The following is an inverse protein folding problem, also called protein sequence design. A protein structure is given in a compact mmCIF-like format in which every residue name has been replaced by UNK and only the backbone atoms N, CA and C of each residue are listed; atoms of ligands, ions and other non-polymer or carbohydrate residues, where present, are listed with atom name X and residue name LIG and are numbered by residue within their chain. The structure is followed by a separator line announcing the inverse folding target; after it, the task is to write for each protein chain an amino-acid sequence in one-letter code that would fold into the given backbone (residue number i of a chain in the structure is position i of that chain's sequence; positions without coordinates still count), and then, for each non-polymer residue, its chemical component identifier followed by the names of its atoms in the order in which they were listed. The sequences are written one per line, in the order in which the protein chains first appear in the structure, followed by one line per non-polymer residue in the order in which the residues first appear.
data_IF_800622816736
#
_entry.id   IF_800622816736
#
_cell.length_a   1.000
_cell.length_b   1.000
_cell.length_c   1.000
_cell.angle_alpha   90.00
_cell.angle_beta   90.00
_cell.angle_gamma   90.00
#
_symmetry.space_group_name_H-M   'P 1'
#
loop_
_entity.id
_entity.type
_entity.pdbx_description
1 polymer ?
#
# COMPACT_ATOMS: atom_id res chain seq x y z
N UNK A 1 -9.51 21.45 13.93
CA UNK A 1 -9.98 20.30 14.42
C UNK A 1 -11.63 20.24 13.78
N UNK A 2 -12.05 20.32 12.44
CA UNK A 2 -13.79 21.10 12.45
C UNK A 2 -14.35 19.63 11.18
N UNK A 3 -12.93 18.82 11.28
CA UNK A 3 -13.86 17.45 10.87
C UNK A 3 -14.63 16.49 11.28
N UNK A 4 -15.13 16.70 12.88
CA UNK A 4 -16.17 15.97 13.13
C UNK A 4 -17.10 16.84 14.02
N UNK A 5 -17.23 18.03 13.84
CA UNK A 5 -18.62 18.98 14.17
C UNK A 5 -19.49 18.13 13.94
N UNK A 6 -20.48 17.41 15.03
CA UNK A 6 -21.41 16.39 14.17
C UNK A 6 -22.83 16.83 14.96
N UNK A 7 -23.71 16.95 14.12
CA UNK A 7 -25.07 17.31 14.14
C UNK A 7 -25.54 18.74 14.68
N UNK A 8 -26.91 19.34 13.85
CA UNK A 8 -26.70 20.38 14.26
C UNK A 8 -28.09 20.16 15.55
N UNK A 9 -27.91 20.34 16.02
CA UNK A 9 -28.80 20.42 18.04
C UNK A 9 -30.11 20.98 18.03
N UNK A 10 -30.22 21.96 17.50
CA UNK A 10 -30.94 23.11 17.23
C UNK A 10 -30.66 24.09 16.87
N UNK A 11 -31.38 25.90 16.76
CA UNK A 11 -30.70 27.36 16.75
C UNK A 11 -30.87 27.94 18.08
N UNK A 12 -29.60 28.58 18.03
CA UNK A 12 -29.74 29.77 19.15
C UNK A 12 -31.19 30.87 18.94
N UNK A 13 -30.75 31.35 19.93
CA UNK A 13 -32.12 32.50 20.17
C UNK A 13 -31.84 33.12 18.78
N UNK A 14 -30.43 33.66 18.10
CA UNK A 14 -30.90 34.22 16.97
C UNK A 14 -30.94 33.32 15.22
N UNK A 15 -31.28 32.02 15.69
CA UNK A 15 -31.57 31.17 14.40
C UNK A 15 -30.38 30.34 13.62
N UNK A 16 -29.45 30.66 14.71
CA UNK A 16 -28.13 29.71 13.97
C UNK A 16 -27.54 28.72 14.62
N UNK A 17 -27.32 27.59 13.89
CA UNK A 17 -27.32 26.05 13.86
C UNK A 17 -26.72 25.92 14.80
N UNK A 18 -26.83 25.31 16.06
CA UNK A 18 -26.03 24.89 17.15
C UNK A 18 -25.21 23.32 16.87
N UNK A 19 -24.16 23.65 16.67
CA UNK A 19 -23.54 22.38 16.65
C UNK A 19 -22.93 21.95 17.88
N UNK A 20 -23.06 20.15 18.26
CA UNK A 20 -22.24 19.79 19.46
C UNK A 20 -20.62 19.45 19.10
N UNK A 21 -19.79 19.47 19.95
CA UNK A 21 -18.70 19.41 19.98
C UNK A 21 -18.45 17.82 19.36
N UNK A 22 -18.07 16.82 19.14
CA UNK A 22 -17.75 15.32 19.00
C UNK A 22 -16.94 15.01 20.33
N UNK A 23 -17.76 13.98 21.28
CA UNK A 23 -17.45 13.76 22.48
C UNK A 23 -16.02 12.81 21.97
N UNK A 24 -15.03 12.82 23.35
CA UNK A 24 -14.43 12.27 22.92
C UNK A 24 -14.13 10.87 22.25
N UNK A 25 -15.21 9.79 23.20
CA UNK A 25 -15.37 8.76 22.52
C UNK A 25 -15.67 8.39 20.92
N UNK A 26 -16.46 9.30 20.52
CA UNK A 26 -16.60 9.57 18.93
C UNK A 26 -15.65 9.53 18.12
N UNK A 27 -14.58 10.51 18.72
CA UNK A 27 -13.60 11.36 17.83
C UNK A 27 -12.23 9.73 18.08
N UNK A 28 -12.63 9.14 19.13
CA UNK A 28 -11.64 7.70 19.50
C UNK A 28 -12.15 6.49 18.81
N UNK A 29 -13.57 6.06 18.61
CA UNK A 29 -13.89 5.02 17.55
C UNK A 29 -13.94 5.94 15.92
N UNK A 30 -13.73 7.19 16.04
CA UNK A 30 -13.61 7.35 14.22
C UNK A 30 -11.67 7.06 14.24
N UNK A 31 -11.03 6.96 14.93
CA UNK A 31 -9.93 6.98 14.96
C UNK A 31 -8.81 5.86 15.24
N UNK A 32 -9.84 4.77 15.72
CA UNK A 32 -9.96 3.35 15.59
C UNK A 32 -10.43 2.86 14.62
N UNK A 33 -11.44 3.22 13.99
CA UNK A 33 -12.04 2.61 12.72
C UNK A 33 -11.04 2.96 11.76
N UNK A 34 -10.82 4.27 11.61
CA UNK A 34 -9.80 4.60 10.15
C UNK A 34 -8.61 4.26 10.42
N UNK A 35 -7.64 4.06 11.49
CA UNK A 35 -6.45 3.15 11.75
C UNK A 35 -6.73 1.45 11.52
N UNK A 36 -7.64 0.58 11.83
CA UNK A 36 -8.29 -0.67 11.85
C UNK A 36 -8.15 -0.71 10.26
N UNK A 37 -8.70 -0.10 9.63
CA UNK A 37 -8.75 0.34 7.91
C UNK A 37 -7.66 -0.19 7.31
N UNK A 38 -6.99 0.88 7.84
CA UNK A 38 -5.55 0.82 6.86
C UNK A 38 -4.71 -0.66 7.46
N UNK A 39 -4.57 -0.84 8.72
CA UNK A 39 -4.21 -2.34 9.11
C UNK A 39 -4.56 -3.19 8.43
N UNK A 40 -5.60 -3.01 8.42
CA UNK A 40 -6.26 -4.65 7.20
C UNK A 40 -6.04 -4.07 6.05
N UNK A 41 -6.32 -3.21 5.25
CA UNK A 41 -6.08 -2.94 4.14
C UNK A 41 -4.41 -3.25 3.89
N UNK A 42 -3.12 -3.31 4.81
CA UNK A 42 -2.05 -3.73 4.71
C UNK A 42 -1.60 -5.15 5.13
N UNK A 43 -2.75 -5.53 6.01
CA UNK A 43 -2.57 -7.46 6.03
C UNK A 43 -3.05 -8.03 4.88
N UNK A 44 -4.52 -7.65 4.44
CA UNK A 44 -5.21 -8.21 3.46
C UNK A 44 -4.56 -8.02 2.42
N UNK A 45 -4.90 -6.58 1.30
CA UNK A 45 -4.73 -6.08 -0.20
C UNK A 45 -3.33 -6.28 -0.24
N UNK A 46 -2.16 -6.21 0.91
CA UNK A 46 -1.19 -5.53 0.52
C UNK A 46 -0.43 -7.61 0.40
N UNK A 47 -0.78 -8.37 1.48
CA UNK A 47 -0.41 -9.47 1.86
C UNK A 47 -0.62 -10.82 0.14
N UNK A 48 -1.86 -10.35 -0.48
CA UNK A 48 -1.97 -11.18 -2.14
C UNK A 48 -1.30 -10.52 -3.26
N UNK A 49 -0.26 -9.98 -2.99
CA UNK A 49 0.54 -9.05 -3.70
C UNK A 49 2.13 -10.28 -3.29
N UNK A 50 2.27 -10.78 -2.60
CA UNK A 50 3.52 -11.86 -1.94
C UNK A 50 3.81 -12.61 -3.75
N UNK A 51 4.68 -12.76 -3.80
CA UNK A 51 4.97 -13.95 -4.89
C UNK A 51 6.30 -14.85 -4.38
N UNK A 52 6.90 -15.79 -5.31
CA UNK A 52 7.38 -16.77 -4.70
C UNK A 52 9.10 -16.41 -5.10
N UNK A 53 9.22 -15.17 -5.07
CA UNK A 53 11.00 -14.81 -4.83
C UNK A 53 11.33 -15.29 -3.72
N UNK A 54 12.38 -15.97 -3.62
CA UNK A 54 13.27 -16.04 -2.62
C UNK A 54 14.44 -15.27 -2.43
N UNK A 55 14.93 -15.37 -1.25
CA UNK A 55 16.26 -14.75 -0.72
C UNK A 55 17.44 -16.07 -0.32
N UNK A 56 18.34 -15.96 -0.91
CA UNK A 56 19.23 -17.08 0.09
C UNK A 56 19.85 -16.36 1.20
N UNK A 57 20.25 -17.35 1.98
CA UNK A 57 20.82 -16.95 3.04
C UNK A 57 22.14 -17.95 3.21
N UNK A 58 22.86 -17.60 3.21
CA UNK A 58 24.41 -17.74 3.43
C UNK A 58 25.11 -17.39 4.79
N UNK A 59 25.41 -18.92 5.61
CA UNK A 59 25.85 -18.57 7.28
C UNK A 59 27.67 -19.22 7.09
N UNK A 60 28.57 -18.42 7.49
CA UNK A 60 29.74 -18.52 7.70
C UNK A 60 30.44 -19.32 9.00
N UNK A 61 31.56 -19.85 8.71
CA UNK A 61 32.22 -20.95 9.70
C UNK A 61 32.12 -19.44 11.24
N UNK A 62 32.87 -18.53 11.09
CA UNK A 62 33.05 -17.35 12.01
C UNK A 62 32.42 -15.99 11.90
N UNK A 63 32.30 -15.46 12.77
CA UNK A 63 31.43 -13.65 12.65
C UNK A 63 32.61 -12.86 11.70
N UNK A 64 32.71 -12.75 10.72
CA UNK A 64 33.12 -11.30 9.90
C UNK A 64 32.97 -10.03 10.01
N UNK A 65 34.07 -9.33 9.81
CA UNK A 65 34.23 -7.92 10.54
C UNK A 65 33.02 -6.73 9.19
N UNK A 66 32.39 -7.16 9.25
CA UNK A 66 31.30 -6.34 8.49
C UNK A 66 30.36 -5.47 9.05
N UNK A 67 29.96 -4.55 8.49
CA UNK A 67 29.01 -3.22 8.93
C UNK A 67 27.60 -4.02 8.81
N UNK A 68 27.15 -3.62 9.87
CA UNK A 68 25.63 -4.06 10.06
C UNK A 68 24.71 -3.44 9.03
N UNK A 69 24.00 -4.68 8.87
CA UNK A 69 23.15 -4.73 7.63
C UNK A 69 22.93 -3.35 6.47
N UNK A 70 24.74 -3.89 5.86
CA UNK A 70 25.55 -2.75 4.72
C UNK A 70 25.62 -3.89 3.87
N UNK A 71 25.34 -3.29 2.60
CA UNK A 71 25.33 -4.27 1.32
C UNK A 71 27.13 -4.23 0.77
N UNK A 72 26.99 -5.58 0.14
CA UNK A 72 28.37 -6.38 -0.16
C UNK A 72 28.01 -7.01 -1.46
N UNK A 73 28.76 -6.68 -2.60
CA UNK A 73 29.49 -7.47 -3.52
C UNK A 73 29.74 -9.08 -3.71
N UNK A 74 29.73 -10.12 -3.30
CA UNK A 74 29.59 -11.49 -3.80
C UNK A 74 29.88 -11.77 -5.06
N UNK A 75 31.26 -12.23 -5.14
CA UNK A 75 31.72 -12.84 -6.45
C UNK A 75 31.47 -13.93 -6.45
N UNK A 76 30.77 -14.54 -7.94
CA UNK A 76 30.24 -15.19 -8.27
C UNK A 76 31.25 -16.32 -9.75
N UNK A 77 32.32 -14.90 -9.46
CA UNK A 77 32.99 -15.90 -10.91
C UNK A 77 32.52 -15.00 -12.23
N UNK A 78 31.37 -15.71 -12.60
CA UNK A 78 30.92 -14.84 -14.28
C UNK A 78 29.96 -13.48 -13.90
N UNK A 79 29.70 -13.12 -12.39
CA UNK A 79 28.48 -12.51 -12.01
C UNK A 79 29.26 -11.99 -10.66
N UNK A 80 28.69 -11.13 -10.14
CA UNK A 80 28.41 -10.83 -8.74
C UNK A 80 27.22 -10.59 -8.19
N UNK A 81 26.97 -10.91 -6.78
CA UNK A 81 25.31 -10.94 -6.68
C UNK A 81 25.54 -9.87 -5.42
N UNK A 82 24.59 -8.66 -5.21
CA UNK A 82 24.60 -8.15 -4.14
C UNK A 82 24.07 -9.17 -2.49
N UNK A 83 24.89 -9.16 -1.13
CA UNK A 83 24.30 -9.69 -0.73
C UNK A 83 24.36 -8.43 0.29
N UNK A 84 23.46 -8.50 1.53
CA UNK A 84 23.56 -8.08 3.13
C UNK A 84 23.52 -8.58 4.31
N UNK A 85 24.27 -8.13 5.24
CA UNK A 85 25.29 -8.87 6.39
C UNK A 85 24.24 -8.48 7.50
N UNK A 86 23.54 -9.51 7.73
CA UNK A 86 22.80 -9.48 8.79
C UNK A 86 23.49 -10.02 10.34
N UNK A 87 23.97 -9.01 11.49
CA UNK A 87 24.43 -9.38 12.54
C UNK A 87 23.59 -10.07 13.65
N UNK A 88 24.31 -11.34 14.27
CA UNK A 88 24.03 -11.63 15.25
C UNK A 88 22.60 -10.94 16.07
N UNK A 89 21.25 -12.02 15.87
CA UNK A 89 19.86 -11.22 16.82
C UNK A 89 19.80 -12.61 17.54
N UNK A 90 19.26 -12.06 18.74
CA UNK A 90 18.37 -13.16 19.52
C UNK A 90 18.97 -14.70 19.59
N UNK A 91 20.62 -14.42 19.85
CA UNK A 91 21.39 -15.44 19.96
C UNK A 91 21.28 -16.67 18.96
N UNK A 92 21.03 -15.90 17.84
CA UNK A 92 20.77 -16.67 16.42
C UNK A 92 22.73 -15.83 16.02
N UNK A 93 22.97 -16.30 14.93
CA UNK A 93 24.25 -16.23 14.53
C UNK A 93 24.31 -15.34 13.26
N UNK A 94 24.96 -14.61 12.88
CA UNK A 94 24.69 -13.41 11.78
C UNK A 94 24.96 -14.55 10.50
N UNK A 95 24.51 -14.03 9.59
CA UNK A 95 24.38 -14.50 8.27
C UNK A 95 24.42 -13.34 6.96
N UNK A 96 24.56 -13.72 5.98
CA UNK A 96 24.57 -13.02 4.65
C UNK A 96 23.29 -13.25 3.72
N UNK A 97 22.58 -12.06 3.50
CA UNK A 97 21.12 -12.59 2.98
C UNK A 97 21.21 -12.07 1.15
N UNK A 98 20.77 -12.45 0.38
CA UNK A 98 20.97 -12.27 -0.82
C UNK A 98 19.91 -11.35 -1.12
N UNK A 99 20.29 -9.64 -1.64
CA UNK A 99 19.21 -8.70 -2.32
C UNK A 99 18.88 -8.46 -3.42
N UNK A 100 20.05 -9.30 -4.49
CA UNK A 100 19.58 -8.91 -5.84
C UNK A 100 18.54 -9.92 -6.51
N UNK A 101 18.16 -9.64 -8.02
CA UNK A 101 17.28 -10.35 -8.72
C UNK A 101 18.01 -11.97 -8.89
N UNK A 102 17.29 -13.04 -8.50
CA UNK A 102 18.09 -14.64 -8.53
C UNK A 102 17.54 -14.69 -9.80
N UNK A 103 16.62 -14.55 -10.49
CA UNK A 103 16.26 -14.87 -11.94
C UNK A 103 17.54 -14.28 -12.89
N UNK A 104 18.17 -12.79 -12.79
CA UNK A 104 19.69 -12.41 -13.29
C UNK A 104 20.27 -13.11 -13.27
N UNK A 105 20.84 -13.34 -11.69
CA UNK A 105 22.03 -14.13 -11.16
C UNK A 105 22.21 -15.34 -11.75
N UNK A 106 20.46 -16.00 -12.30
CA UNK A 106 20.92 -17.43 -12.33
C UNK A 106 21.38 -17.34 -14.07
N UNK A 107 20.30 -16.45 -15.06
CA UNK A 107 21.42 -16.56 -16.05
C UNK A 107 22.68 -16.47 -16.59
N UNK A 108 22.95 -15.35 -15.74
CA UNK A 108 24.74 -14.68 -15.37
C UNK A 108 25.47 -15.98 -15.48
N UNK A 109 24.78 -16.73 -14.24
CA UNK A 109 25.39 -18.40 -13.91
C UNK A 109 25.33 -19.50 -15.17
N UNK A 110 24.53 -18.73 -16.31
CA UNK A 110 24.35 -20.13 -17.20
C UNK A 110 23.16 -20.65 -17.19
N UNK A 111 22.31 -20.70 -16.07
CA UNK A 111 21.04 -21.37 -16.47
C UNK A 111 20.47 -21.31 -17.41
N UNK A 112 19.11 -22.45 -17.71
CA UNK A 112 18.58 -22.67 -18.42
C UNK A 112 17.81 -21.74 -18.62
N UNK A 113 16.56 -21.33 -20.19
CA UNK A 113 16.24 -20.09 -19.56
C UNK A 113 14.68 -20.76 -18.77
N UNK A 114 14.73 -22.13 -18.80
CA UNK A 114 12.87 -21.86 -18.08
C UNK A 114 13.03 -21.93 -16.40
N UNK A 115 14.29 -22.20 -15.83
CA UNK A 115 14.48 -21.91 -14.73
C UNK A 115 15.08 -20.60 -14.31
N UNK A 116 15.48 -19.82 -15.76
CA UNK A 116 15.52 -18.44 -14.88
C UNK A 116 14.70 -17.33 -15.38
N UNK A 117 13.42 -18.10 -15.81
CA UNK A 117 12.31 -17.37 -15.84
C UNK A 117 11.61 -17.68 -14.48
N UNK A 118 11.36 -18.41 -13.99
CA UNK A 118 11.02 -18.60 -12.42
C UNK A 118 11.80 -18.33 -11.53
N UNK A 119 10.85 -17.54 -10.39
CA UNK A 119 11.16 -16.80 -8.88
C UNK A 119 12.50 -17.99 -8.45
N UNK A 120 11.45 -19.23 -8.16
CA UNK A 120 11.67 -20.22 -6.93
C UNK A 120 13.29 -21.19 -7.87
N UNK A 121 12.78 -21.53 -9.16
CA UNK A 121 14.11 -22.86 -10.05
C UNK A 121 14.92 -21.60 -9.58
N UNK A 122 15.05 -20.30 -10.16
CA UNK A 122 16.19 -19.50 -9.81
C UNK A 122 17.09 -19.35 -8.89
N UNK A 123 16.11 -18.99 -7.74
CA UNK A 123 16.94 -19.21 -6.60
C UNK A 123 17.19 -20.81 -6.10
N UNK A 124 17.26 -21.89 -6.01
CA UNK A 124 17.50 -23.25 -5.88
C UNK A 124 18.55 -23.40 -6.59
N UNK A 125 18.37 -22.77 -7.86
CA UNK A 125 19.51 -22.62 -9.11
C UNK A 125 20.88 -22.39 -8.44
N UNK A 126 20.71 -20.97 -7.77
CA UNK A 126 21.82 -19.98 -7.59
C UNK A 126 22.60 -20.60 -5.78
N UNK A 127 21.59 -21.19 -5.21
CA UNK A 127 22.05 -21.75 -3.96
C UNK A 127 22.72 -23.15 -4.20
N UNK A 128 22.24 -23.66 -5.20
CA UNK A 128 23.58 -25.06 -5.52
C UNK A 128 24.29 -24.98 -5.91
N UNK A 129 24.48 -23.78 -6.98
CA UNK A 129 26.12 -23.44 -7.38
C UNK A 129 26.91 -22.86 -6.45
N UNK A 130 26.31 -22.34 -5.63
CA UNK A 130 27.13 -21.73 -4.36
C UNK A 130 27.59 -23.46 -3.51
N UNK A 131 26.68 -23.72 -3.31
CA UNK A 131 27.10 -24.83 -2.57
C UNK A 131 27.88 -25.70 -3.47
N UNK A 132 27.43 -26.09 -4.54
CA UNK A 132 28.97 -26.68 -5.26
C UNK A 132 29.87 -26.14 -5.24
N UNK A 133 30.26 -24.49 -5.78
CA UNK A 133 31.51 -23.97 -5.39
C UNK A 133 32.35 -23.65 -4.43
N UNK A 134 31.26 -23.41 -3.06
CA UNK A 134 32.07 -23.17 -2.13
C UNK A 134 31.86 -23.89 -0.89
N UNK A 135 31.33 -24.76 -0.82
CA UNK A 135 30.72 -25.33 0.52
C UNK A 135 31.62 -26.85 0.11
N UNK A 136 31.04 -27.22 -0.76
CA UNK A 136 31.38 -28.65 -1.54
C UNK A 136 33.16 -28.92 -2.24
N UNK A 137 33.26 -27.72 -2.60
CA UNK A 137 35.04 -26.90 -2.92
C UNK A 137 35.65 -26.62 -2.47
N UNK A 138 34.90 -26.17 -0.83
CA UNK A 138 35.80 -25.67 0.17
C UNK A 138 36.82 -24.83 -0.61
N UNK A 139 36.42 -24.02 -1.53
CA UNK A 139 36.47 -21.96 -1.73
C UNK A 139 36.77 -21.54 -0.96
N UNK A 140 37.83 -20.51 -0.58
CA UNK A 140 37.50 -19.34 -0.40
C UNK A 140 36.76 -18.16 -1.59
N UNK A 141 35.43 -17.99 -0.25
CA UNK A 141 34.22 -16.54 -0.83
C UNK A 141 35.44 -15.54 -1.12
N UNK A 142 34.91 -14.67 -2.18
CA UNK A 142 35.43 -13.34 -2.26
C UNK A 142 33.87 -12.35 -1.72
N UNK A 143 34.41 -11.35 -1.00
CA UNK A 143 33.09 -10.51 -1.31
C UNK A 143 33.79 -9.15 -0.87
N UNK A 144 33.56 -8.07 -0.92
CA UNK A 144 33.72 -6.85 -1.77
C UNK A 144 32.94 -5.63 -1.30
N UNK A 145 33.19 -4.73 -0.76
CA UNK A 145 32.53 -3.34 -0.35
C UNK A 145 32.45 -2.47 -1.83
N UNK A 146 31.10 -2.32 -2.33
CA UNK A 146 30.88 -1.54 -3.65
C UNK A 146 31.11 0.15 -3.12
N UNK A 147 31.19 0.46 -2.29
CA UNK A 147 31.35 1.93 -2.00
C UNK A 147 32.67 1.91 -1.63
N UNK A 148 33.52 1.47 -1.74
CA UNK A 148 35.38 1.18 -1.24
C UNK A 148 35.60 1.54 -2.78
N UNK A 149 36.81 3.10 -2.39
CA UNK A 149 37.83 3.61 -3.35
C UNK A 149 38.29 2.48 -4.17
N UNK A 150 38.50 2.41 -5.66
CA UNK A 150 39.00 1.34 -6.62
C UNK A 150 40.45 0.67 -5.82
N UNK A 151 40.90 1.73 -4.76
CA UNK A 151 42.19 0.70 -4.21
C UNK A 151 41.93 -0.09 -3.16
N UNK A 152 41.10 0.00 -2.67
CA UNK A 152 40.60 -1.03 -1.75
C UNK A 152 39.36 -1.85 -2.02
N UNK A 153 39.12 -1.67 -3.24
CA UNK A 153 37.87 -2.86 -3.68
C UNK A 153 38.76 -4.22 -3.91
N UNK A 154 40.25 -4.31 -3.71
CA UNK A 154 40.66 -5.50 -4.08
C UNK A 154 40.66 -6.33 -2.42
N UNK A 155 40.89 -5.77 -1.80
CA UNK A 155 40.67 -6.41 -0.03
C UNK A 155 39.35 -7.30 -0.19
N UNK A 156 39.62 -9.11 -0.12
CA UNK A 156 38.82 -9.75 -0.04
C UNK A 156 38.05 -9.75 1.56
N UNK A 157 37.00 -8.86 2.31
CA UNK A 157 36.38 -9.16 3.13
C UNK A 157 36.42 -10.53 4.02
N UNK A 158 36.07 -11.51 3.46
CA UNK A 158 35.91 -12.79 3.72
C UNK A 158 37.18 -13.39 3.91
N UNK A 159 38.63 -13.00 4.16
CA UNK A 159 39.66 -13.32 3.80
C UNK A 159 39.76 -14.73 4.87
N UNK A 160 40.24 -15.68 5.02
CA UNK A 160 40.18 -16.83 6.16
C UNK A 160 38.89 -17.38 6.21
N UNK A 161 37.76 -17.20 5.61
CA UNK A 161 36.43 -17.45 5.85
C UNK A 161 36.05 -18.50 4.92
N UNK A 162 35.35 -19.70 5.28
CA UNK A 162 34.51 -20.47 4.63
C UNK A 162 32.98 -20.47 5.05
N UNK A 163 32.30 -20.74 3.36
CA UNK A 163 31.05 -20.80 3.67
C UNK A 163 30.23 -21.95 4.57
N UNK A 164 29.56 -22.35 5.31
CA UNK A 164 28.99 -23.51 6.04
C UNK A 164 27.80 -24.01 5.54
N UNK A 165 26.62 -22.82 5.76
CA UNK A 165 25.29 -23.44 4.68
C UNK A 165 24.80 -22.45 4.22
N UNK A 166 24.33 -22.64 2.96
CA UNK A 166 23.27 -21.88 2.29
C UNK A 166 21.49 -22.31 2.15
N UNK A 167 20.71 -21.73 2.30
CA UNK A 167 19.49 -21.87 1.93
C UNK A 167 18.65 -20.87 1.26
N UNK A 168 18.17 -21.20 1.00
CA UNK A 168 16.48 -20.41 0.43
C UNK A 168 15.55 -20.05 1.18
N UNK A 169 15.24 -18.90 1.68
CA UNK A 169 13.72 -18.44 2.54
C UNK A 169 12.35 -19.03 1.96
N UNK A 170 11.92 -19.93 2.27
CA UNK A 170 10.55 -20.38 2.00
C UNK A 170 9.61 -19.65 2.35
N UNK A 171 9.25 -18.30 2.35
CA UNK A 171 8.73 -17.34 3.16
C UNK A 171 8.64 -16.51 1.61
N UNK A 172 7.28 -16.14 1.70
CA UNK A 172 6.72 -16.01 0.20
C UNK A 172 7.07 -14.14 0.39
N UNK A 173 7.84 -13.79 -0.60
CA UNK A 173 8.04 -12.36 -0.62
C UNK A 173 7.31 -11.19 -1.00
N UNK A 174 7.29 -10.26 -0.32
CA UNK A 174 6.49 -8.94 -0.40
C UNK A 174 7.38 -8.30 -0.94
N UNK A 175 6.75 -7.70 -2.17
CA UNK A 175 7.20 -6.51 -2.65
C UNK A 175 6.79 -5.24 -2.76
N UNK A 176 5.74 -4.85 -1.55
CA UNK A 176 5.13 -3.86 -1.04
C UNK A 176 5.92 -3.23 0.47
N UNK A 177 6.28 -2.33 -0.12
CA UNK A 177 7.20 -1.82 0.85
C UNK A 177 6.50 -0.60 2.09
N UNK A 178 5.61 -0.92 2.97
CA UNK A 178 4.57 -0.23 4.02
C UNK A 178 5.68 0.99 4.14
N UNK A 179 5.03 2.12 4.32
CA UNK A 179 6.08 3.79 4.43
C UNK A 179 5.06 4.25 5.72
N UNK A 180 3.83 4.29 5.73
CA UNK A 180 2.90 4.78 6.73
C UNK A 180 1.43 4.26 6.96
N UNK A 181 0.88 3.89 8.02
CA UNK A 181 -0.49 3.53 7.86
C UNK A 181 -0.94 3.83 9.20
N UNK A 182 -1.11 5.38 9.38
CA UNK A 182 -2.39 5.86 10.28
C UNK A 182 -3.45 6.47 9.75
N UNK A 183 -4.47 6.22 10.70
CA UNK A 183 -5.72 6.78 10.40
C UNK A 183 -6.18 8.16 9.74
N UNK A 184 -5.17 8.93 9.16
CA UNK A 184 -4.91 9.88 8.15
C UNK A 184 -4.50 9.37 7.04
N UNK A 185 -3.78 8.73 6.95
CA UNK A 185 -2.52 8.73 5.82
C UNK A 185 -1.90 7.30 5.57
N UNK A 186 -2.39 6.72 4.64
CA UNK A 186 -1.46 5.69 3.98
C UNK A 186 -0.64 5.72 2.96
N UNK A 187 0.48 5.51 3.23
CA UNK A 187 1.87 5.24 1.58
C UNK A 187 2.43 4.07 1.97
N UNK A 188 2.68 3.73 1.03
CA UNK A 188 3.34 2.55 0.87
C UNK A 188 4.10 2.48 -0.88
N UNK A 189 5.18 1.61 -0.92
CA UNK A 189 6.15 1.37 -2.16
C UNK A 189 4.96 0.28 -2.95
N UNK A 190 4.94 -0.04 -3.94
CA UNK A 190 4.05 -0.75 -4.97
C UNK A 190 4.52 -1.19 -6.17
N UNK A 191 4.64 -2.12 -6.54
CA UNK A 191 5.03 -2.58 -7.85
C UNK A 191 4.03 -1.99 -9.21
N UNK A 192 4.83 -0.74 -10.11
CA UNK A 192 3.82 0.20 -10.44
C UNK A 192 2.69 -0.84 -11.46
N UNK A 193 3.15 -2.37 -12.30
CA UNK A 193 1.59 -3.45 -12.96
C UNK A 193 0.50 -3.64 -11.51
N UNK A 194 0.94 -3.28 -9.99
CA UNK A 194 0.15 -3.51 -9.27
C UNK A 194 -0.65 -2.22 -8.69
N UNK A 195 -0.40 -0.98 -9.10
CA UNK A 195 -1.13 0.01 -8.43
C UNK A 195 -1.90 0.46 -8.17
N UNK A 196 -2.73 0.02 -9.81
CA UNK A 196 -4.03 0.20 -10.05
C UNK A 196 -5.23 -0.55 -9.24
N UNK A 197 -4.93 -2.02 -9.18
CA UNK A 197 -5.58 -3.12 -8.40
C UNK A 197 -5.90 -3.05 -7.08
N UNK A 198 -4.71 -2.28 -6.41
CA UNK A 198 -4.54 -1.57 -4.86
C UNK A 198 -5.60 -0.56 -4.80
N UNK A 199 -5.30 0.34 -5.59
CA UNK A 199 -6.23 1.54 -5.27
C UNK A 199 -7.70 1.32 -5.79
N UNK A 200 -8.07 0.29 -6.58
CA UNK A 200 -9.27 -0.33 -6.70
C UNK A 200 -9.83 -0.91 -5.65
N UNK A 201 -9.13 -1.64 -5.14
CA UNK A 201 -9.20 -2.98 -3.44
C UNK A 201 -9.48 -1.76 -2.22
N UNK A 202 -8.42 -0.77 -2.26
CA UNK A 202 -8.83 0.42 -1.03
C UNK A 202 -10.20 1.22 -1.41
N UNK A 203 -10.55 1.58 -2.43
CA UNK A 203 -11.75 2.04 -3.11
C UNK A 203 -13.00 1.19 -2.56
N UNK A 204 -13.08 -0.36 -2.55
CA UNK A 204 -13.69 -0.49 -2.61
C UNK A 204 -14.24 -0.94 -1.06
N UNK A 205 -13.09 -1.14 -0.52
CA UNK A 205 -13.33 -1.55 0.96
C UNK A 205 -13.72 -0.43 1.70
N UNK A 206 -13.56 1.49 1.36
CA UNK A 206 -13.52 2.70 1.08
C UNK A 206 -15.58 2.57 1.23
N UNK A 207 -15.57 1.91 0.13
CA UNK A 207 -17.27 2.40 -0.29
C UNK A 207 -18.05 1.46 0.80
N UNK A 208 -17.61 0.27 0.61
CA UNK A 208 -18.49 -0.82 1.66
C UNK A 208 -18.51 -0.60 3.10
N UNK A 209 -17.32 0.02 3.50
CA UNK A 209 -16.81 0.22 5.20
C UNK A 209 -17.45 1.52 5.63
N UNK A 210 -17.10 2.51 4.92
CA UNK A 210 -17.24 4.19 4.72
C UNK A 210 -17.96 4.79 3.91
N UNK A 211 -18.42 4.43 3.23
CA UNK A 211 -19.02 5.31 2.22
C UNK A 211 -20.09 5.90 2.32
N UNK A 212 -21.10 5.33 2.87
CA UNK A 212 -22.14 6.18 3.81
C UNK A 212 -22.04 7.62 4.32
N UNK A 213 -20.55 7.95 4.77
CA UNK A 213 -20.12 8.75 5.43
C UNK A 213 -19.23 9.88 4.63
N UNK A 214 -19.29 9.45 3.22
CA UNK A 214 -17.86 9.85 2.34
C UNK A 214 -17.96 11.46 2.20
N UNK A 215 -18.99 12.21 2.52
CA UNK A 215 -19.12 13.47 3.09
C UNK A 215 -18.31 14.44 4.13
N UNK A 216 -18.52 13.71 4.95
CA UNK A 216 -17.92 13.66 6.62
C UNK A 216 -16.05 13.54 6.74
N UNK A 217 -15.74 12.10 6.03
CA UNK A 217 -14.48 11.22 5.77
C UNK A 217 -14.36 11.06 4.32
N UNK A 218 -14.28 11.72 3.14
CA UNK A 218 -13.53 11.44 2.21
C UNK A 218 -12.61 10.65 2.33
N UNK A 219 -12.27 10.27 1.16
CA UNK A 219 -11.05 9.37 0.84
C UNK A 219 -10.32 9.60 -0.33
N UNK A 220 -8.89 10.29 -0.16
CA UNK A 220 -8.65 10.57 -1.26
C UNK A 220 -7.01 9.86 -1.51
N UNK A 221 -6.94 9.00 -3.18
CA UNK A 221 -6.66 8.12 -3.59
C UNK A 221 -5.49 9.40 -4.80
N UNK A 222 -3.99 8.62 -4.35
CA UNK A 222 -3.00 9.76 -5.10
C UNK A 222 -1.70 8.20 -5.16
N UNK A 223 -1.53 8.48 -6.83
CA UNK A 223 -0.45 7.17 -7.36
C UNK A 223 0.95 8.28 -7.89
N UNK A 224 2.11 7.80 -7.48
CA UNK A 224 2.94 8.42 -8.00
C UNK A 224 4.14 7.68 -8.49
N UNK A 225 3.93 6.99 -10.10
CA UNK A 225 4.70 6.58 -11.11
C UNK A 225 6.22 7.24 -10.62
N UNK A 226 7.25 6.16 -10.72
CA UNK A 226 8.89 6.90 -11.07
C UNK A 226 9.95 5.84 -11.42
N UNK A 227 10.89 6.32 -11.86
CA UNK A 227 11.59 5.44 -12.06
C UNK A 227 12.69 4.58 -11.05
N UNK A 228 13.17 3.27 -11.47
CA UNK A 228 14.06 2.57 -10.11
C UNK A 228 15.18 3.89 -10.24
N UNK A 229 15.89 4.83 -10.17
CA UNK A 229 16.92 5.62 -10.33
C UNK A 229 16.43 6.97 -9.92
N UNK A 230 15.25 6.97 -9.49
CA UNK A 230 14.78 8.11 -8.83
C UNK A 230 14.90 8.37 -7.64
N UNK A 231 15.59 9.16 -7.24
CA UNK A 231 16.09 9.35 -5.37
C UNK A 231 14.89 9.15 -4.77
N UNK A 232 14.50 8.16 -3.64
CA UNK A 232 13.52 8.28 -3.14
C UNK A 232 12.51 9.35 -2.05
N UNK A 233 13.77 9.99 -1.70
CA UNK A 233 13.53 11.36 -1.29
C UNK A 233 12.93 12.40 -2.02
N UNK A 234 12.85 12.12 -3.65
CA UNK A 234 11.92 12.81 -4.45
C UNK A 234 11.16 12.38 -4.66
N UNK A 235 10.47 11.17 -4.95
CA UNK A 235 9.45 10.11 -4.76
C UNK A 235 8.50 10.15 -3.28
N UNK A 236 9.29 10.26 -2.55
CA UNK A 236 8.57 10.56 -1.09
C UNK A 236 7.95 11.91 -0.70
N UNK A 237 9.02 13.44 -1.27
CA UNK A 237 8.32 14.32 -1.33
C UNK A 237 7.37 14.43 -2.33
N UNK A 238 7.46 13.74 -3.82
CA UNK A 238 6.07 14.47 -4.54
C UNK A 238 4.73 13.32 -4.11
N UNK A 239 4.87 12.69 -3.11
CA UNK A 239 4.02 11.62 -2.09
C UNK A 239 3.03 12.17 -1.50
N UNK A 240 3.91 13.12 -0.59
CA UNK A 240 3.57 14.15 0.95
C UNK A 240 2.68 14.66 -0.21
N UNK A 241 3.53 15.57 -1.05
CA UNK A 241 2.96 16.90 -2.15
C UNK A 241 1.45 16.47 -2.62
N UNK A 242 1.17 15.45 -2.75
CA UNK A 242 -0.13 15.14 -3.10
C UNK A 242 -1.21 14.56 -1.55
N UNK A 243 -0.56 14.44 -0.42
CA UNK A 243 -1.15 14.61 1.19
C UNK A 243 -1.72 15.59 1.36
N UNK A 244 -0.66 16.71 0.98
CA UNK A 244 -0.98 18.16 0.87
C UNK A 244 -1.71 18.72 -0.05
N UNK A 245 -2.77 17.95 -0.25
CA UNK A 245 -4.30 18.64 -1.15
C UNK A 245 -4.45 19.85 -1.55
N UNK A 246 -3.29 20.32 -2.39
CA UNK A 246 -3.02 21.81 -2.62
C UNK A 246 -4.28 22.41 -2.21
N UNK A 247 -4.29 23.53 -1.56
CA UNK A 247 -5.80 23.76 -0.81
C UNK A 247 -6.41 24.95 -1.45
N UNK A 248 -6.15 25.13 -2.48
CA UNK A 248 -6.65 26.14 -3.66
C UNK A 248 -6.78 25.98 -5.14
N UNK A 249 -6.49 25.11 -5.27
CA UNK A 249 -6.47 24.82 -6.74
C UNK A 249 -7.32 23.97 -7.69
N UNK A 250 -7.65 22.94 -6.77
CA UNK A 250 -9.14 22.44 -7.50
C UNK A 250 -10.25 22.84 -7.21
N UNK A 251 -10.89 23.68 -8.13
CA UNK A 251 -12.24 24.22 -8.07
C UNK A 251 -13.39 23.01 -8.18
N UNK A 252 -14.36 23.13 -6.90
CA UNK A 252 -15.43 22.64 -7.20
C UNK A 252 -15.91 22.22 -8.44
N UNK A 253 -15.78 20.81 -8.54
CA UNK A 253 -16.22 19.76 -9.76
C UNK A 253 -17.67 20.02 -9.39
N UNK A 254 -18.85 20.55 -10.15
CA UNK A 254 -20.67 20.17 -9.93
C UNK A 254 -20.73 19.33 -11.39
N UNK A 255 -20.91 17.67 -10.56
CA UNK A 255 -21.45 16.83 -11.70
C UNK A 255 -22.56 17.11 -11.90
N UNK A 256 -23.57 16.39 -13.47
CA UNK A 256 -24.43 17.00 -13.62
C UNK A 256 -25.15 14.95 -13.26
N UNK A 257 -26.35 14.92 -12.08
CA UNK A 257 -26.91 13.64 -12.74
C UNK A 257 -27.55 13.47 -14.15
N UNK A 258 -27.25 12.52 -14.77
CA UNK A 258 -28.06 12.26 -15.80
C UNK A 258 -29.08 10.92 -16.06
N UNK A 259 -29.04 9.71 -14.93
CA UNK A 259 -29.83 8.80 -14.45
C UNK A 259 -29.82 8.83 -12.98
N UNK A 260 -31.02 7.86 -12.66
CA UNK A 260 -31.07 7.54 -11.31
C UNK A 260 -32.10 6.27 -11.49
N UNK A 261 -31.65 5.45 -11.08
CA UNK A 261 -32.28 4.11 -11.27
C UNK A 261 -32.34 3.34 -9.71
N UNK A 262 -33.82 3.20 -9.15
CA UNK A 262 -33.69 2.49 -7.84
C UNK A 262 -33.52 1.00 -8.13
N UNK A 263 -33.20 0.27 -7.24
CA UNK A 263 -33.27 -0.98 -6.73
C UNK A 263 -32.66 -1.73 -8.03
N UNK A 264 -31.65 -0.80 -9.23
CA UNK A 264 -30.79 -1.77 -9.88
C UNK A 264 -30.07 -3.04 -9.39
N UNK A 265 -29.53 -4.50 -9.83
CA UNK A 265 -29.00 -5.39 -9.23
C UNK A 265 -27.61 -4.73 -9.59
N UNK A 266 -26.25 -4.95 -8.45
CA UNK A 266 -25.08 -4.80 -8.72
C UNK A 266 -24.79 -5.30 -10.07
N UNK A 267 -23.97 -4.47 -11.04
CA UNK A 267 -23.17 -5.44 -12.31
C UNK A 267 -22.02 -6.56 -11.41
N UNK A 268 -21.89 -7.64 -12.12
CA UNK A 268 -20.73 -8.43 -12.00
C UNK A 268 -19.84 -8.07 -11.45
N UNK A 269 -18.99 -6.70 -11.80
CA UNK A 269 -17.71 -5.98 -11.56
C UNK A 269 -17.38 -5.61 -10.50
N UNK A 270 -19.11 -5.16 -9.31
CA UNK A 270 -19.22 -4.54 -8.42
C UNK A 270 -20.19 -5.29 -7.20
N UNK A 271 -20.41 -6.71 -7.47
CA UNK A 271 -20.96 -7.64 -6.66
C UNK A 271 -19.87 -7.33 -5.26
N UNK A 272 -18.43 -7.26 -5.69
CA UNK A 272 -17.43 -7.42 -3.91
C UNK A 272 -17.93 -6.42 -3.41
N UNK A 273 -18.84 -5.39 -3.39
CA UNK A 273 -19.12 -4.16 -2.65
C UNK A 273 -19.77 -4.79 -1.38
N UNK A 274 -20.72 -5.88 -2.17
CA UNK A 274 -22.17 -6.74 -1.24
C UNK A 274 -21.16 -7.74 -0.28
N UNK A 275 -19.75 -7.54 -0.37
CA UNK A 275 -19.28 -8.76 0.63
C UNK A 275 -19.00 -8.54 2.01
N UNK A 276 -20.11 -9.37 2.97
CA UNK A 276 -19.77 -9.27 4.55
C UNK A 276 -20.74 -7.92 4.78
N UNK A 277 -21.39 -7.49 3.81
CA UNK A 277 -22.75 -6.54 3.93
C UNK A 277 -23.76 -6.42 3.66
N UNK A 278 -24.87 -6.47 4.45
CA UNK A 278 -26.23 -6.34 4.06
C UNK A 278 -26.85 -4.77 2.98
N UNK A 279 -26.00 -4.15 3.46
CA UNK A 279 -26.20 -2.64 2.88
C UNK A 279 -26.75 -2.24 1.64
N UNK A 280 -26.24 -3.49 0.44
CA UNK A 280 -26.42 -3.12 -1.10
C UNK A 280 -27.80 -4.35 -1.16
N UNK A 281 -28.22 -5.00 -0.32
CA UNK A 281 -29.16 -5.41 -0.55
C UNK A 281 -30.69 -4.68 -1.26
N UNK A 282 -30.30 -3.85 -1.64
CA UNK A 282 -30.50 -2.37 -2.07
C UNK A 282 -30.24 -1.28 -2.17
N UNK A 283 -30.12 -0.94 -3.86
CA UNK A 283 -29.17 0.15 -4.37
C UNK A 283 -29.68 0.87 -5.36
N UNK A 284 -29.07 2.08 -5.09
CA UNK A 284 -29.33 3.17 -6.27
C UNK A 284 -28.54 3.47 -7.01
N UNK A 285 -28.49 3.22 -8.58
CA UNK A 285 -27.43 3.57 -9.27
C UNK A 285 -27.90 4.92 -9.81
N UNK A 286 -26.84 5.78 -9.54
CA UNK A 286 -26.55 7.35 -10.17
C UNK A 286 -25.96 7.43 -11.08
N UNK A 287 -26.10 7.90 -12.44
CA UNK A 287 -24.59 8.00 -13.55
C UNK A 287 -24.65 9.67 -13.74
N UNK A 288 -23.31 10.06 -13.09
CA UNK A 288 -22.91 11.21 -13.32
C UNK A 288 -22.05 11.36 -14.51
N UNK A 289 -22.28 12.99 -14.77
CA UNK A 289 -21.79 13.13 -16.07
C UNK A 289 -20.93 14.87 -15.46
N UNK A 290 -19.62 14.78 -16.28
CA UNK A 290 -19.07 16.00 -16.45
C UNK A 290 -17.96 16.37 -17.09
N UNK A 291 -17.86 17.27 -18.38
CA UNK A 291 -16.83 17.48 -19.05
C UNK A 291 -16.31 16.58 -19.57
N UNK A 292 -17.33 15.70 -20.39
CA UNK A 292 -17.40 14.45 -21.05
C UNK A 292 -16.78 13.23 -20.79
N UNK A 293 -16.84 13.29 -19.14
CA UNK A 293 -16.45 12.43 -18.27
C UNK A 293 -17.62 11.66 -17.80
N UNK A 294 -18.12 10.57 -17.35
CA UNK A 294 -18.52 9.67 -16.63
C UNK A 294 -18.35 8.95 -15.26
N UNK A 295 -19.31 8.91 -14.78
CA UNK A 295 -19.14 7.89 -12.63
C UNK A 295 -20.24 7.50 -12.63
N UNK A 296 -20.22 6.11 -12.42
CA UNK A 296 -22.04 5.25 -11.73
C UNK A 296 -21.18 5.31 -10.47
N UNK A 297 -22.43 4.94 -9.78
CA UNK A 297 -22.48 5.30 -8.58
C UNK A 297 -23.16 4.70 -7.99
N UNK A 298 -22.49 3.56 -7.11
CA UNK A 298 -23.87 2.57 -6.63
C UNK A 298 -23.86 2.77 -5.33
N UNK A 299 -25.04 3.29 -5.18
CA UNK A 299 -25.36 3.86 -3.84
C UNK A 299 -26.12 2.77 -2.92
N UNK A 300 -25.98 2.47 -1.46
CA UNK A 300 -26.54 1.99 -0.83
C UNK A 300 -27.94 2.42 -0.12
N UNK A 301 -28.87 1.43 -0.01
CA UNK A 301 -30.38 2.10 0.24
C UNK A 301 -30.89 1.81 1.70
N UNK A 302 -30.55 0.63 2.38
CA UNK A 302 -30.64 -0.16 3.39
C UNK A 302 -29.20 -0.24 4.18
N UNK A 303 -29.65 -0.15 5.66
CA UNK A 303 -28.66 -0.26 6.81
C UNK A 303 -28.07 -1.55 6.76
N UNK A 304 -27.31 -1.59 8.20
CA UNK A 304 -26.42 -2.72 7.51
C UNK A 304 -26.97 -4.26 8.15
N UNK A 305 -28.18 -4.12 8.54
CA UNK A 305 -29.18 -5.31 8.52
C UNK A 305 -29.85 -5.55 7.09
N UNK A 306 -29.59 -4.71 6.06
CA UNK A 306 -30.01 -5.00 4.88
C UNK A 306 -31.90 -4.64 4.40
N UNK A 307 -32.59 -4.31 5.23
CA UNK A 307 -33.94 -4.33 5.55
C UNK A 307 -34.33 -3.05 5.81
N UNK A 308 -34.11 -2.01 6.78
CA UNK A 308 -34.17 -0.71 6.84
C UNK A 308 -33.76 -0.07 6.06
N UNK A 309 -34.74 0.92 5.50
CA UNK A 309 -34.59 1.79 4.22
C UNK A 309 -33.40 3.19 5.18
N UNK A 310 -32.19 3.28 4.13
CA UNK A 310 -31.07 4.41 4.68
C UNK A 310 -31.67 5.48 4.18
N UNK A 311 -32.39 6.44 5.57
CA UNK A 311 -32.97 7.38 5.10
C UNK A 311 -31.81 8.59 5.53
N UNK A 312 -30.75 8.59 5.94
CA UNK A 312 -29.45 9.09 6.56
C UNK A 312 -28.34 9.30 5.89
N UNK A 313 -27.74 8.52 5.07
CA UNK A 313 -26.80 8.39 4.36
C UNK A 313 -27.33 8.33 2.67
N UNK A 314 -26.31 8.18 1.40
CA UNK A 314 -25.12 9.59 2.57
C UNK A 314 -25.50 10.81 1.35
N UNK A 315 -25.16 11.62 2.41
CA UNK A 315 -25.29 13.10 1.93
C UNK A 315 -24.45 13.31 0.95
N UNK A 316 -24.96 14.41 0.04
CA UNK A 316 -24.19 15.10 -1.35
C UNK A 316 -24.10 16.79 -1.10
N UNK A 317 -23.35 17.30 -1.44
CA UNK A 317 -22.92 19.10 -1.41
C UNK A 317 -23.96 18.90 -3.25
N UNK A 318 -25.07 19.83 -3.21
CA UNK A 318 -26.02 20.54 -4.37
C UNK A 318 -25.17 21.99 -5.07
N UNK A 319 -25.56 22.06 -6.00
CA UNK A 319 -25.11 23.45 -6.76
C UNK A 319 -26.91 23.68 -6.70
N UNK A 320 -27.37 24.77 -6.03
CA UNK A 320 -28.12 25.52 -5.74
C UNK A 320 -28.92 25.78 -4.86
N UNK A 321 -30.01 25.83 -4.28
CA UNK A 321 -30.96 26.40 -3.16
C UNK A 321 -31.33 24.78 -2.62
N UNK A 322 -31.11 24.29 -0.98
CA UNK A 322 -31.72 23.24 -0.55
C UNK A 322 -33.17 23.48 -0.29
N UNK A 323 -33.27 24.94 0.06
CA UNK A 323 -34.96 25.05 0.63
C UNK A 323 -35.80 24.15 0.32
N UNK A 324 -36.50 23.63 0.87
CA UNK A 324 -37.44 23.09 0.26
C UNK A 324 -37.21 21.53 0.65
N UNK A 325 -35.79 20.44 0.56
CA UNK A 325 -35.38 19.65 1.08
C UNK A 325 -36.15 19.06 2.30
N UNK A 326 -36.79 18.28 2.91
CA UNK A 326 -37.24 17.63 3.96
C UNK A 326 -36.07 16.91 5.01
N UNK A 327 -34.93 16.60 3.90
CA UNK A 327 -33.64 16.47 4.87
C UNK A 327 -32.56 17.12 3.93
N UNK A 328 -32.15 18.36 4.32
CA UNK A 328 -31.06 18.94 4.20
C UNK A 328 -30.70 19.72 5.34
N UNK A 329 -29.06 20.02 5.68
CA UNK A 329 -28.81 20.73 6.52
C UNK A 329 -27.51 21.19 6.02
N UNK A 330 -26.96 22.55 6.64
CA UNK A 330 -25.59 23.27 6.40
C UNK A 330 -24.50 22.75 6.90
N UNK A 331 -23.96 22.26 6.09
CA UNK A 331 -22.41 21.44 6.46
C UNK A 331 -21.62 22.24 5.65
N UNK A 332 -20.32 22.37 6.59
CA UNK A 332 -19.02 22.55 6.39
C UNK A 332 -18.82 22.38 4.89
N UNK A 333 -18.67 22.62 3.91
CA UNK A 333 -18.06 22.51 2.84
C UNK A 333 -16.72 21.88 2.65
N UNK A 334 -16.25 20.70 2.74
CA UNK A 334 -14.66 20.69 2.55
C UNK A 334 -13.84 21.57 1.48
N UNK A 335 -13.66 22.52 2.06
CA UNK A 335 -13.11 23.44 1.02
C UNK A 335 -11.69 23.00 1.34
N UNK A 336 -10.77 23.09 -0.05
CA UNK A 336 -9.64 22.41 -0.29
C UNK A 336 -8.61 22.95 1.13
N UNK A 337 -8.79 24.11 1.48
CA UNK A 337 -8.21 25.07 2.51
C UNK A 337 -8.26 24.40 4.06
N UNK A 338 -8.61 23.35 3.98
CA UNK A 338 -8.97 23.24 5.26
C UNK A 338 -9.07 23.82 6.68
N UNK A 339 -9.86 24.95 6.49
CA UNK A 339 -10.63 26.21 7.46
C UNK A 339 -11.85 26.07 7.40
#
# INVERSE_FOLDING_TARGET
GELVRSLAIGTDEKGNWLSKPPTFARVFRIWRTTKQFWKEMQEEALSDLRDDRRRLTISLDREPDLGQYHVYDMDLGPTSMSVAWIPPQDGQPGYLVSTDNLQYTARQLGAAAELSADSALSAIFVEDFIKREWIDGRREPRLLNPEDAAARRQSNLLHDRILTTTDHQDTAYSPVIPILAEPRTFMALVPANKALDIVQAIQTKYAREMGKVRNRLPLHLGLVYFQRRTPLRAALDAGRRMLNYESGRMKDEVWSVTSISPNDALPETKKVLADGTQQFNQTITVKLAQNGRFLTWYVPAVMGDGMTPDNWYPYVFIKGDGSGRNRAFKAPRPKSDGT
#
